data_IF_929404387735
#
_entry.id   IF_929404387735
#
_cell.length_a   1.000
_cell.length_b   1.000
_cell.length_c   1.000
_cell.angle_alpha   90.00
_cell.angle_beta   90.00
_cell.angle_gamma   90.00
#
_symmetry.space_group_name_H-M   'P 1'
#
loop_
_entity.id
_entity.type
_entity.pdbx_description
1 polymer ?
#
# COMPACT_ATOMS: atom_id res chain seq x y z
N UNK A 1 7.97 10.60 -6.69
CA UNK A 1 9.28 9.95 -8.00
C UNK A 1 9.82 11.22 -8.94
N UNK A 2 9.34 12.34 -9.00
CA UNK A 2 9.33 13.20 -10.11
C UNK A 2 10.28 13.88 -9.48
N UNK A 3 9.86 14.52 -8.37
CA UNK A 3 10.72 15.55 -7.45
C UNK A 3 12.16 14.68 -7.13
N UNK A 4 12.43 13.53 -7.09
CA UNK A 4 13.60 12.91 -6.36
C UNK A 4 14.48 12.27 -7.70
N UNK A 5 13.96 12.60 -9.13
CA UNK A 5 14.91 13.10 -10.09
C UNK A 5 15.54 13.74 -10.76
N UNK A 6 16.75 13.65 -10.52
CA UNK A 6 17.53 14.85 -10.57
C UNK A 6 18.58 14.60 -11.95
N UNK A 7 18.61 13.60 -12.80
CA UNK A 7 18.66 13.74 -14.22
C UNK A 7 18.57 11.90 -14.54
N UNK A 8 18.04 12.14 -16.28
CA UNK A 8 18.13 11.07 -16.70
C UNK A 8 18.98 10.50 -18.32
N UNK A 9 19.83 9.61 -18.27
CA UNK A 9 20.21 9.48 -19.26
C UNK A 9 19.10 8.60 -20.26
N UNK A 10 18.48 9.21 -21.57
CA UNK A 10 17.90 8.57 -22.38
C UNK A 10 18.16 8.04 -24.01
N UNK A 11 18.30 6.90 -24.29
CA UNK A 11 18.67 6.49 -26.02
C UNK A 11 16.89 6.78 -26.65
N UNK A 12 17.50 7.73 -27.44
CA UNK A 12 15.81 7.85 -28.78
C UNK A 12 16.11 6.89 -30.02
N UNK A 13 14.88 7.12 -30.08
CA UNK A 13 14.53 5.73 -31.42
C UNK A 13 15.72 6.07 -32.38
N UNK A 14 16.49 7.32 -32.57
CA UNK A 14 17.31 7.45 -33.80
C UNK A 14 18.94 6.91 -33.25
N UNK A 15 19.17 6.04 -31.97
CA UNK A 15 20.40 5.97 -31.55
C UNK A 15 20.72 7.08 -30.85
N UNK A 16 20.07 8.35 -30.59
CA UNK A 16 20.95 9.34 -30.28
C UNK A 16 20.91 9.39 -28.51
N UNK A 17 21.97 9.85 -27.74
CA UNK A 17 21.93 9.62 -26.16
C UNK A 17 21.65 10.96 -26.06
N UNK A 18 20.66 11.08 -24.99
CA UNK A 18 20.26 12.72 -24.41
C UNK A 18 20.29 12.32 -22.83
N UNK A 19 21.19 12.92 -22.49
CA UNK A 19 21.63 13.44 -21.41
C UNK A 19 20.83 14.92 -20.63
N UNK A 20 19.62 14.55 -19.64
CA UNK A 20 19.26 15.52 -18.77
C UNK A 20 20.01 16.31 -18.06
N UNK A 21 20.09 17.33 -17.78
CA UNK A 21 21.17 18.26 -17.10
C UNK A 21 21.05 18.31 -15.47
N UNK A 22 21.72 18.30 -14.34
CA UNK A 22 21.80 18.40 -13.05
C UNK A 22 21.06 19.17 -12.43
N UNK A 23 21.04 20.04 -13.37
CA UNK A 23 19.58 21.04 -12.21
C UNK A 23 18.33 21.29 -12.57
N UNK A 24 18.06 20.86 -13.76
CA UNK A 24 16.32 20.98 -14.52
C UNK A 24 15.42 19.91 -13.52
N UNK A 25 14.78 20.89 -12.55
CA UNK A 25 13.60 19.87 -12.09
C UNK A 25 12.71 19.25 -13.19
N UNK A 26 12.58 18.22 -13.08
CA UNK A 26 11.52 16.90 -14.21
C UNK A 26 9.98 17.59 -13.97
N UNK A 27 9.59 18.62 -15.12
CA UNK A 27 8.16 18.75 -14.60
C UNK A 27 7.65 18.24 -15.87
N UNK A 28 7.91 16.81 -16.06
CA UNK A 28 6.67 16.28 -16.68
C UNK A 28 7.61 14.61 -16.37
N UNK A 29 6.32 13.33 -16.52
CA UNK A 29 6.48 11.87 -16.34
C UNK A 29 6.65 11.69 -17.87
N UNK A 30 7.63 10.93 -18.49
CA UNK A 30 7.16 10.82 -20.22
C UNK A 30 6.66 9.25 -20.19
N UNK A 31 5.85 8.41 -20.76
CA UNK A 31 5.49 7.14 -20.82
C UNK A 31 6.85 6.24 -21.25
N UNK A 32 8.03 6.80 -21.25
CA UNK A 32 8.53 5.71 -22.35
C UNK A 32 8.40 5.70 -24.05
N UNK A 33 7.83 6.30 -24.41
CA UNK A 33 7.74 6.36 -25.81
C UNK A 33 8.25 7.42 -26.64
N UNK A 34 9.19 8.18 -25.89
CA UNK A 34 10.04 9.09 -26.58
C UNK A 34 11.63 8.63 -26.43
N UNK A 35 11.96 7.79 -25.61
CA UNK A 35 13.36 6.65 -25.88
C UNK A 35 13.48 5.77 -24.58
N UNK A 36 14.52 4.94 -24.83
CA UNK A 36 14.50 4.06 -23.46
C UNK A 36 15.85 4.77 -22.49
N UNK A 37 15.08 4.96 -21.12
CA UNK A 37 15.70 5.37 -20.20
C UNK A 37 17.38 4.11 -19.52
N UNK A 38 18.32 4.73 -19.84
CA UNK A 38 19.38 4.11 -19.70
C UNK A 38 20.11 4.17 -17.74
N UNK A 39 20.20 5.30 -17.90
CA UNK A 39 20.47 5.40 -16.30
C UNK A 39 19.77 6.43 -15.29
N UNK A 40 19.18 6.39 -14.39
CA UNK A 40 18.77 7.80 -13.35
C UNK A 40 19.17 7.62 -12.51
N UNK A 41 19.53 9.37 -12.14
CA UNK A 41 20.22 9.68 -10.61
C UNK A 41 18.94 10.29 -9.77
N UNK A 42 18.93 9.82 -8.74
CA UNK A 42 18.09 9.97 -7.89
C UNK A 42 18.59 11.02 -7.04
N UNK A 43 17.78 11.86 -6.39
CA UNK A 43 17.95 12.92 -5.18
C UNK A 43 17.67 11.02 -3.90
N UNK A 44 18.78 10.94 -3.00
CA UNK A 44 17.88 10.01 -1.76
C UNK A 44 17.92 10.92 -0.67
N UNK A 45 16.40 10.08 -0.04
CA UNK A 45 16.63 10.39 1.21
C UNK A 45 16.95 9.77 2.47
N UNK A 46 17.40 10.36 3.78
CA UNK A 46 18.20 10.13 4.54
C UNK A 46 17.09 8.44 5.02
N UNK A 47 17.43 7.70 5.42
CA UNK A 47 17.25 6.91 6.29
C UNK A 47 17.13 7.77 7.56
N UNK A 48 16.12 7.49 8.22
CA UNK A 48 15.81 8.15 9.44
C UNK A 48 16.44 7.11 10.64
N UNK A 49 17.98 7.86 11.43
CA UNK A 49 18.84 7.51 12.10
C UNK A 49 18.36 6.95 13.68
N UNK A 50 17.25 7.68 13.73
CA UNK A 50 17.30 7.96 15.33
C UNK A 50 15.49 7.84 15.27
N UNK A 51 15.13 6.51 16.17
CA UNK A 51 14.11 6.19 16.86
C UNK A 51 14.59 5.60 18.24
N UNK A 52 14.24 6.30 19.58
CA UNK A 52 14.75 6.64 20.66
C UNK A 52 13.65 5.03 21.54
N UNK A 53 14.39 4.36 21.51
CA UNK A 53 13.05 3.00 22.56
C UNK A 53 13.36 3.91 24.22
N UNK A 54 12.30 4.66 24.43
CA UNK A 54 12.71 4.44 26.24
C UNK A 54 12.61 3.03 26.74
N UNK A 55 13.46 2.67 26.91
CA UNK A 55 13.44 1.33 27.64
C UNK A 55 12.53 1.70 29.04
N UNK A 56 11.47 1.19 29.18
CA UNK A 56 10.64 0.96 30.22
C UNK A 56 11.64 -0.16 31.28
N UNK A 57 12.24 0.42 32.18
CA UNK A 57 12.96 -0.48 33.26
C UNK A 57 11.75 -0.29 34.07
N UNK A 58 10.69 -1.51 34.27
CA UNK A 58 9.99 -1.99 34.83
C UNK A 58 10.51 -2.27 36.09
N UNK A 59 10.56 -1.44 37.17
CA UNK A 59 10.97 -2.08 38.69
C UNK A 59 10.21 -2.60 39.43
N UNK A 60 10.75 -4.31 39.48
CA UNK A 60 10.10 -4.93 40.27
C UNK A 60 10.51 -4.65 41.69
N UNK A 61 9.22 -4.32 42.66
CA UNK A 61 9.59 -4.33 44.24
C UNK A 61 9.68 -5.94 44.26
N UNK A 62 10.82 -6.58 44.82
CA UNK A 62 11.25 -7.81 46.00
C UNK A 62 9.73 -8.99 46.02
N UNK A 63 10.63 -10.34 45.65
CA UNK A 63 11.67 -11.12 46.29
C UNK A 63 11.47 -12.53 46.08
N UNK A 64 12.67 -13.75 46.40
CA UNK A 64 13.13 -14.49 45.36
C UNK A 64 13.42 -15.90 45.44
N UNK A 65 13.03 -16.52 44.54
CA UNK A 65 13.38 -18.11 44.87
C UNK A 65 14.18 -19.07 43.20
N UNK A 66 15.11 -19.14 43.35
CA UNK A 66 15.74 -20.26 43.11
C UNK A 66 15.63 -21.00 41.45
N UNK A 67 16.79 -20.89 40.64
CA UNK A 67 17.11 -22.18 40.03
C UNK A 67 16.32 -23.01 39.41
N UNK A 68 17.05 -23.39 38.10
CA UNK A 68 18.02 -24.24 37.53
C UNK A 68 18.14 -23.84 36.10
N UNK A 69 19.43 -23.79 35.24
CA UNK A 69 20.42 -24.41 34.41
C UNK A 69 19.59 -24.83 33.49
N UNK A 70 19.35 -24.58 32.01
CA UNK A 70 20.45 -25.47 30.76
C UNK A 70 20.89 -24.46 29.45
N UNK A 71 22.14 -24.58 29.49
CA UNK A 71 22.72 -24.69 28.37
C UNK A 71 22.58 -25.20 27.13
N UNK A 72 22.40 -24.86 25.95
CA UNK A 72 23.27 -25.66 24.89
C UNK A 72 23.30 -25.18 23.42
N UNK A 73 24.58 -24.85 23.15
CA UNK A 73 25.23 -24.28 21.59
C UNK A 73 24.69 -25.35 20.89
N UNK A 74 24.33 -25.13 19.60
CA UNK A 74 25.47 -25.42 18.39
C UNK A 74 24.33 -25.07 17.12
N UNK A 75 25.05 -23.96 16.58
CA UNK A 75 25.45 -23.92 14.54
C UNK A 75 26.54 -25.14 13.98
N UNK A 76 26.13 -24.50 12.58
CA UNK A 76 25.62 -24.73 11.46
C UNK A 76 25.48 -25.24 9.92
N UNK A 77 24.54 -25.15 9.96
CA UNK A 77 24.20 -25.46 8.51
C UNK A 77 24.12 -24.51 7.26
N UNK A 78 25.43 -24.35 6.43
CA UNK A 78 25.24 -23.37 5.44
C UNK A 78 24.79 -24.51 4.18
N UNK A 79 24.25 -23.38 3.49
CA UNK A 79 23.98 -23.61 2.05
C UNK A 79 23.23 -22.12 1.34
N UNK A 80 24.17 -22.03 0.01
CA UNK A 80 23.96 -21.78 -0.95
C UNK A 80 22.57 -20.62 -1.41
N UNK A 81 23.04 -19.20 -1.37
CA UNK A 81 23.43 -18.42 -2.17
C UNK A 81 22.14 -18.45 -3.42
N UNK A 82 20.93 -17.62 -3.07
CA UNK A 82 20.06 -16.89 -4.04
C UNK A 82 20.34 -15.31 -3.37
N UNK A 83 20.84 -14.59 -4.58
CA UNK A 83 20.90 -13.58 -4.01
C UNK A 83 19.79 -12.60 -4.14
N UNK A 84 19.19 -12.43 -2.91
CA UNK A 84 18.19 -11.44 -2.69
C UNK A 84 18.64 -10.27 -3.01
N UNK A 85 17.82 -9.29 -3.52
CA UNK A 85 17.71 -8.13 -4.17
C UNK A 85 17.39 -7.80 -2.39
N UNK A 86 17.74 -7.91 -1.27
CA UNK A 86 17.27 -6.91 -0.21
C UNK A 86 16.61 -5.95 0.28
N UNK A 87 15.49 -5.97 0.07
CA UNK A 87 14.59 -4.54 0.10
C UNK A 87 15.09 -4.12 2.12
N UNK A 88 15.64 -2.96 2.01
CA UNK A 88 15.97 -1.93 3.48
C UNK A 88 14.02 -1.77 3.96
N UNK A 89 13.54 -2.36 4.87
CA UNK A 89 12.66 -2.34 5.15
C UNK A 89 13.24 -1.45 6.65
N UNK A 90 12.37 0.02 6.51
CA UNK A 90 12.72 0.83 8.47
C UNK A 90 12.39 0.37 9.32
N UNK A 91 13.64 -0.43 10.16
CA UNK A 91 13.63 -1.29 11.11
C UNK A 91 12.33 0.13 12.35
N UNK A 92 12.44 1.43 12.10
CA UNK A 92 12.11 2.41 12.93
C UNK A 92 10.18 2.87 12.72
N UNK A 93 9.55 2.57 11.51
CA UNK A 93 8.31 2.46 10.91
C UNK A 93 7.39 1.88 12.35
N UNK A 94 6.89 2.48 12.68
CA UNK A 94 5.24 2.09 13.10
C UNK A 94 4.30 1.85 12.34
N UNK A 95 3.61 0.54 12.32
CA UNK A 95 2.85 -0.10 11.62
C UNK A 95 1.13 0.10 12.34
N UNK A 96 0.26 0.71 12.12
CA UNK A 96 -0.95 0.51 13.01
C UNK A 96 -2.04 0.16 11.55
N UNK A 97 -2.96 -0.92 11.95
CA UNK A 97 -4.67 -1.12 11.43
C UNK A 97 -5.20 -0.87 11.88
N UNK A 98 -6.31 -0.40 11.27
CA UNK A 98 -7.56 -0.27 11.93
C UNK A 98 -9.25 -0.54 11.24
N UNK A 99 -10.13 -1.14 11.58
CA UNK A 99 -11.19 -1.50 10.67
C UNK A 99 -12.26 -0.50 10.72
N UNK A 100 -13.05 -0.57 9.63
CA UNK A 100 -14.37 0.11 9.74
C UNK A 100 -15.89 -0.65 8.92
N UNK A 101 -16.66 0.25 9.33
CA UNK A 101 -17.67 -0.38 8.52
C UNK A 101 -17.92 -0.18 7.20
N UNK A 102 -17.26 0.97 6.54
CA UNK A 102 -17.61 1.04 4.93
C UNK A 102 -16.30 1.29 4.55
N UNK A 103 -15.70 1.32 3.57
CA UNK A 103 -14.75 1.70 2.89
C UNK A 103 -15.02 3.32 2.89
N UNK A 104 -15.85 4.01 2.88
CA UNK A 104 -16.30 5.41 2.94
C UNK A 104 -15.72 6.03 4.28
N UNK A 105 -16.01 5.51 5.10
CA UNK A 105 -15.29 5.55 6.44
C UNK A 105 -14.27 5.48 6.63
N UNK A 106 -13.26 4.35 6.37
CA UNK A 106 -11.89 4.32 5.74
C UNK A 106 -11.19 5.48 4.85
N UNK A 107 -11.70 5.68 3.52
CA UNK A 107 -11.21 7.24 3.17
C UNK A 107 -11.35 8.38 3.96
N UNK A 108 -12.77 8.35 4.84
CA UNK A 108 -12.40 9.75 5.58
C UNK A 108 -11.31 10.41 6.76
N UNK A 109 -11.57 9.24 7.11
CA UNK A 109 -10.50 9.21 8.21
C UNK A 109 -8.75 8.97 7.30
N UNK A 110 -8.45 8.66 6.47
CA UNK A 110 -7.25 8.87 6.01
C UNK A 110 -7.16 10.22 5.35
N UNK A 111 -8.41 11.32 4.71
CA UNK A 111 -8.60 12.14 4.66
C UNK A 111 -8.21 13.11 6.09
N UNK A 112 -9.05 13.08 7.53
CA UNK A 112 -9.14 13.79 7.90
C UNK A 112 -7.12 13.56 8.83
N UNK A 113 -7.26 12.04 8.77
CA UNK A 113 -5.48 12.29 9.51
C UNK A 113 -4.64 13.31 8.08
N UNK A 114 -4.82 12.85 6.93
CA UNK A 114 -3.53 13.62 6.35
C UNK A 114 -3.86 15.74 6.43
N UNK A 115 -5.72 16.13 6.84
CA UNK A 115 -5.72 17.17 6.92
C UNK A 115 -5.36 17.89 8.22
N UNK A 116 -5.28 17.45 9.63
CA UNK A 116 -4.46 17.10 10.67
C UNK A 116 -3.14 17.87 10.69
N UNK A 117 -2.53 17.28 9.31
CA UNK A 117 -0.88 17.74 9.54
C UNK A 117 -0.24 16.18 10.39
N UNK A 118 -0.71 15.38 10.40
CA UNK A 118 0.00 13.99 10.62
C UNK A 118 1.22 13.72 9.66
N UNK A 119 2.21 13.61 9.88
CA UNK A 119 3.18 12.68 9.15
C UNK A 119 3.49 11.01 8.98
N UNK A 120 2.57 10.72 8.36
CA UNK A 120 2.73 9.73 7.44
C UNK A 120 3.93 9.31 6.51
N UNK A 121 4.36 7.93 6.65
CA UNK A 121 5.16 7.52 5.23
C UNK A 121 3.85 7.02 4.09
N UNK A 122 2.93 6.45 4.76
CA UNK A 122 1.74 5.23 3.52
C UNK A 122 0.89 5.28 4.66
N UNK A 123 -0.53 5.73 3.71
CA UNK A 123 -2.00 5.45 4.34
C UNK A 123 -2.47 4.64 3.17
N UNK A 124 -2.55 3.27 3.45
CA UNK A 124 -3.12 2.09 2.47
C UNK A 124 -4.66 1.86 3.13
N UNK A 125 -5.72 1.82 1.85
CA UNK A 125 -7.26 1.66 2.33
C UNK A 125 -6.89 -0.08 1.72
N UNK A 126 -7.44 -1.03 1.98
CA UNK A 126 -8.30 -2.22 1.56
C UNK A 126 -9.33 -2.54 1.97
N UNK A 127 -10.55 -2.75 1.25
CA UNK A 127 -11.73 -3.10 0.96
C UNK A 127 -11.72 -4.48 1.76
N UNK A 128 -13.17 -5.35 2.07
CA UNK A 128 -13.11 -6.30 2.93
C UNK A 128 -13.08 -7.02 2.00
N UNK A 129 -13.19 -7.50 0.52
CA UNK A 129 -13.10 -8.22 -0.37
C UNK A 129 -11.40 -8.71 -0.53
N UNK A 130 -10.65 -7.85 -0.59
CA UNK A 130 -8.96 -7.52 -0.78
C UNK A 130 -8.82 -8.30 0.86
N UNK A 131 -9.44 -8.04 1.77
CA UNK A 131 -8.84 -8.37 3.23
C UNK A 131 -9.01 -10.05 3.56
N UNK A 132 -10.55 -10.75 2.72
CA UNK A 132 -10.47 -11.71 2.04
C UNK A 132 -9.88 -12.28 1.17
N UNK A 133 -9.41 -12.24 -0.03
CA UNK A 133 -8.49 -12.77 -0.96
C UNK A 133 -7.03 -12.63 -0.07
N UNK A 134 -6.55 -11.70 0.76
CA UNK A 134 -5.88 -11.71 1.71
C UNK A 134 -4.80 -13.31 2.39
N UNK A 135 -6.45 -12.94 3.34
CA UNK A 135 -6.50 -14.64 4.43
C UNK A 135 -6.25 -15.45 3.13
N UNK A 136 -7.37 -16.13 2.07
CA UNK A 136 -7.05 -16.74 1.59
C UNK A 136 -5.49 -17.43 0.85
N UNK A 137 -5.03 -16.26 0.27
CA UNK A 137 -3.43 -16.46 -0.12
C UNK A 137 -2.75 -16.40 1.09
N UNK A 138 -2.44 -16.23 2.47
CA UNK A 138 -1.99 -16.26 3.23
C UNK A 138 -1.72 -17.24 4.28
N UNK A 139 -3.20 -17.82 4.58
CA UNK A 139 -3.25 -18.50 5.65
C UNK A 139 -3.97 -17.77 6.73
N UNK A 140 -4.36 -16.32 6.65
CA UNK A 140 -4.25 -15.26 7.37
C UNK A 140 -5.91 -15.31 7.97
N UNK A 141 -6.68 -14.24 9.36
CA UNK A 141 -7.48 -14.57 9.86
C UNK A 141 -7.92 -13.18 10.36
N UNK A 142 -7.86 -12.19 9.06
CA UNK A 142 -7.73 -11.13 9.80
C UNK A 142 -9.24 -10.94 9.16
N UNK A 143 -9.47 -9.64 9.93
CA UNK A 143 -11.68 -9.58 9.93
C UNK A 143 -11.67 -8.39 8.91
N UNK A 144 -12.00 -9.39 7.96
CA UNK A 144 -12.79 -9.70 6.52
C UNK A 144 -13.76 -8.24 6.58
N UNK A 145 -13.39 -6.73 6.82
CA UNK A 145 -13.76 -5.42 6.98
C UNK A 145 -13.05 -4.21 5.98
N UNK A 146 -13.46 -2.96 5.49
CA UNK A 146 -12.62 -2.19 5.02
C UNK A 146 -11.38 -1.85 6.01
N UNK A 147 -10.01 -1.86 5.67
CA UNK A 147 -9.00 -1.76 6.09
C UNK A 147 -7.95 -0.56 6.19
N UNK A 148 -7.44 0.43 6.84
CA UNK A 148 -6.60 1.39 6.45
C UNK A 148 -5.53 0.65 7.16
N UNK A 149 -4.13 0.86 6.26
CA UNK A 149 -2.75 0.67 7.36
C UNK A 149 -2.30 2.09 7.23
N UNK A 150 -1.66 2.13 8.81
CA UNK A 150 -0.55 3.25 8.44
C UNK A 150 0.76 2.94 8.69
N UNK A 151 1.65 3.75 8.46
CA UNK A 151 2.87 3.61 8.83
C UNK A 151 3.57 5.17 8.60
N UNK A 152 4.12 4.92 10.25
CA UNK A 152 4.50 6.43 10.99
C UNK A 152 5.75 5.87 11.01
N UNK A 153 6.45 7.54 10.44
CA UNK A 153 7.89 7.72 10.37
C UNK A 153 8.15 9.17 11.81
N UNK A 154 9.26 8.68 12.26
CA UNK A 154 9.98 9.29 13.21
C UNK A 154 10.98 8.70 14.15
N UNK A 155 10.95 9.43 15.23
CA UNK A 155 11.30 8.91 16.95
C UNK A 155 10.14 8.56 17.30
N UNK A 156 10.07 6.97 17.72
CA UNK A 156 8.83 6.64 18.88
C UNK A 156 8.13 7.87 19.11
N UNK A 157 8.82 8.35 20.34
CA UNK A 157 7.92 9.48 20.67
C UNK A 157 7.15 10.43 19.72
N UNK A 158 7.81 10.71 18.65
CA UNK A 158 6.73 11.16 17.87
C UNK A 158 5.54 10.25 16.81
N UNK A 159 6.32 9.22 16.31
CA UNK A 159 5.52 8.20 16.00
C UNK A 159 4.01 7.85 17.43
N UNK A 160 4.40 7.72 18.44
CA UNK A 160 3.61 7.56 19.42
C UNK A 160 2.54 8.74 19.49
N UNK A 161 2.98 9.93 19.46
CA UNK A 161 1.75 11.18 19.46
C UNK A 161 1.00 11.31 18.19
N UNK A 162 1.80 11.07 16.87
CA UNK A 162 0.75 11.36 15.89
C UNK A 162 -0.16 9.83 16.04
N UNK A 163 0.07 8.53 16.51
CA UNK A 163 -0.74 7.92 16.37
C UNK A 163 -1.66 7.91 17.48
N UNK A 164 -1.62 8.83 18.45
CA UNK A 164 -2.94 9.20 19.07
C UNK A 164 -3.96 10.41 18.80
N UNK A 165 -3.57 10.75 17.68
CA UNK A 165 -3.83 11.70 16.85
C UNK A 165 -4.82 11.21 16.11
N UNK A 166 -4.11 10.09 15.25
CA UNK A 166 -5.00 9.84 14.84
C UNK A 166 -6.34 8.55 14.89
N UNK A 167 -5.97 7.94 16.53
CA UNK A 167 -6.74 7.22 16.84
C UNK A 167 -7.98 7.64 17.41
N UNK A 168 -7.65 8.86 18.06
CA UNK A 168 -8.94 9.99 18.18
C UNK A 168 -9.91 10.14 16.62
N UNK A 169 -9.05 10.33 15.76
CA UNK A 169 -9.57 10.51 14.19
C UNK A 169 -10.47 9.06 13.69
N UNK A 170 -9.76 8.54 14.03
CA UNK A 170 -10.61 6.62 13.74
C UNK A 170 -11.85 6.37 14.87
N UNK A 171 -11.82 6.98 15.91
CA UNK A 171 -12.90 6.86 16.80
C UNK A 171 -14.12 8.17 16.95
N UNK A 172 -13.70 9.35 16.01
CA UNK A 172 -14.95 10.22 15.73
C UNK A 172 -15.46 9.27 14.08
N UNK A 173 -15.12 8.41 13.35
CA UNK A 173 -15.35 7.90 12.66
C UNK A 173 -15.81 6.02 12.17
N UNK A 174 -16.10 5.89 13.58
CA UNK A 174 -16.63 4.66 13.25
C UNK A 174 -15.62 3.71 13.37
N UNK A 175 -13.66 3.84 13.53
CA UNK A 175 -13.47 3.08 13.02
C UNK A 175 -13.27 2.46 14.64
N UNK A 176 -12.88 0.74 14.50
CA UNK A 176 -12.49 0.08 15.61
C UNK A 176 -11.20 -0.77 15.45
N UNK A 177 -10.67 -1.76 16.36
CA UNK A 177 -9.76 -2.97 16.06
C UNK A 177 -8.34 -1.89 16.05
N UNK A 178 -7.74 -0.67 16.68
CA UNK A 178 -6.76 -0.40 16.52
C UNK A 178 -5.23 -1.37 16.69
N UNK A 179 -4.99 -2.09 15.75
CA UNK A 179 -4.05 -3.23 16.47
C UNK A 179 -2.56 -2.51 15.40
N UNK A 180 -1.50 -2.79 16.60
CA UNK A 180 -0.23 -2.61 16.25
C UNK A 180 1.18 -3.57 16.14
N UNK A 181 1.58 -3.30 14.95
CA UNK A 181 3.01 -3.98 14.97
C UNK A 181 3.81 -3.32 15.17
N UNK A 182 4.85 -3.23 16.47
CA UNK A 182 5.74 -2.78 17.15
C UNK A 182 7.04 -3.84 16.74
N UNK A 183 7.08 -4.80 16.43
CA UNK A 183 8.00 -5.98 16.03
C UNK A 183 8.37 -5.80 14.50
N UNK A 184 9.58 -5.67 14.20
CA UNK A 184 10.08 -5.62 12.90
C UNK A 184 9.30 -6.90 12.11
N UNK A 185 9.55 -8.06 12.64
CA UNK A 185 9.06 -9.30 11.94
C UNK A 185 7.23 -8.75 11.33
N UNK A 186 6.68 -8.41 12.12
CA UNK A 186 4.94 -8.03 12.32
C UNK A 186 4.78 -7.33 11.32
N UNK A 187 5.87 -5.74 11.19
CA UNK A 187 5.63 -5.49 10.11
C UNK A 187 5.78 -5.78 9.08
N UNK A 188 7.02 -6.65 8.84
CA UNK A 188 7.04 -6.89 7.41
C UNK A 188 6.08 -7.56 7.02
N UNK A 189 5.49 -8.74 7.46
CA UNK A 189 4.53 -9.56 7.04
C UNK A 189 3.51 -8.73 6.36
N UNK A 190 2.88 -7.57 7.87
CA UNK A 190 1.58 -6.63 7.05
C UNK A 190 2.06 -5.96 5.85
N UNK A 191 3.42 -5.09 5.72
CA UNK A 191 3.49 -5.05 4.28
C UNK A 191 3.77 -5.59 2.94
N UNK A 192 4.08 -6.94 3.19
CA UNK A 192 4.63 -8.33 2.84
C UNK A 192 2.58 -8.46 1.89
N UNK A 193 2.00 -8.80 3.02
CA UNK A 193 0.86 -9.23 2.82
C UNK A 193 0.22 -7.99 2.03
N UNK A 194 0.06 -6.77 1.89
CA UNK A 194 0.02 -5.66 1.06
C UNK A 194 0.29 -5.19 -0.32
N UNK A 195 1.70 -5.83 -0.52
CA UNK A 195 2.73 -5.95 -1.60
C UNK A 195 1.69 -6.97 -2.59
N UNK A 196 1.22 -7.46 -2.23
CA UNK A 196 0.70 -9.23 -2.73
C UNK A 196 -0.43 -8.89 -2.59
N UNK A 197 -1.21 -8.44 -2.41
CA UNK A 197 -2.70 -7.81 -2.95
C UNK A 197 -3.04 -8.31 -4.03
N UNK A 198 -2.33 -8.06 -5.46
CA UNK A 198 -2.72 -8.54 -6.74
C UNK A 198 -2.86 -9.80 -6.75
N UNK A 199 -1.50 -10.52 -6.26
CA UNK A 199 -1.20 -12.02 -6.20
C UNK A 199 -2.71 -12.62 -5.20
N UNK A 200 -2.75 -11.84 -4.27
CA UNK A 200 -4.01 -12.17 -3.26
C UNK A 200 -5.38 -12.58 -4.25
N UNK A 201 -5.60 -11.85 -5.23
CA UNK A 201 -6.54 -11.89 -5.66
C UNK A 201 -6.65 -13.43 -6.66
N UNK A 202 -5.61 -13.59 -7.42
CA UNK A 202 -5.75 -14.49 -8.01
C UNK A 202 -5.44 -16.06 -7.60
N UNK A 203 -4.82 -15.69 -6.19
CA UNK A 203 -5.58 -17.53 -5.20
C UNK A 203 -6.91 -17.37 -4.90
N UNK A 204 -7.63 -16.15 -4.73
CA UNK A 204 -8.97 -16.51 -4.60
C UNK A 204 -9.72 -17.02 -5.78
N UNK A 205 -9.45 -16.84 -6.97
CA UNK A 205 -9.49 -17.19 -8.17
C UNK A 205 -8.87 -17.30 -9.21
N UNK A 206 -8.27 -18.59 -9.47
CA UNK A 206 -6.69 -18.88 -9.97
C UNK A 206 -7.00 -19.08 -11.78
N UNK A 207 -8.18 -19.23 -11.74
CA UNK A 207 -8.51 -19.36 -13.45
C UNK A 207 -8.77 -18.13 -13.89
N UNK A 208 -9.08 -16.80 -13.19
CA UNK A 208 -9.92 -15.87 -13.92
C UNK A 208 -8.50 -14.77 -14.09
N UNK A 209 -8.96 -13.71 -15.70
CA UNK A 209 -7.95 -12.78 -15.78
C UNK A 209 -8.24 -11.72 -14.84
N UNK A 210 -7.31 -10.31 -14.75
CA UNK A 210 -7.68 -9.56 -13.96
C UNK A 210 -7.25 -8.08 -14.87
N UNK A 211 -8.48 -7.06 -14.73
CA UNK A 211 -8.43 -5.58 -15.10
C UNK A 211 -8.46 -5.23 -13.87
N UNK A 212 -7.11 -4.01 -14.17
CA UNK A 212 -6.56 -3.29 -13.47
C UNK A 212 -6.82 -1.97 -13.60
N UNK A 213 -7.98 -1.09 -12.91
CA UNK A 213 -7.95 0.65 -12.60
C UNK A 213 -7.02 2.03 -11.96
N UNK A 214 -6.82 2.64 -12.42
CA UNK A 214 -5.83 3.15 -11.39
C UNK A 214 -6.10 4.42 -12.01
N UNK A 215 -6.64 5.70 -10.94
CA UNK A 215 -7.35 6.76 -11.11
C UNK A 215 -6.99 7.34 -9.79
N UNK A 216 -6.45 8.60 -9.58
CA UNK A 216 -6.19 9.46 -8.68
C UNK A 216 -7.47 10.83 -9.06
N UNK A 217 -7.77 11.36 -8.05
CA UNK A 217 -8.70 12.16 -7.83
C UNK A 217 -7.71 13.12 -6.16
N UNK A 218 -8.53 14.72 -6.15
CA UNK A 218 -8.00 15.82 -4.96
C UNK A 218 -8.23 14.81 -3.88
N UNK A 219 -7.53 14.72 -2.98
CA UNK A 219 -7.44 13.87 -1.93
C UNK A 219 -9.33 14.42 -0.96
N UNK A 220 -9.61 15.09 -1.27
CA UNK A 220 -11.18 15.58 -0.92
C UNK A 220 -12.15 14.67 -1.38
N UNK A 221 -12.04 14.46 -2.87
CA UNK A 221 -12.61 13.73 -3.29
C UNK A 221 -12.69 11.89 -3.58
N UNK A 222 -11.67 11.73 -2.38
CA UNK A 222 -11.25 10.21 -2.78
C UNK A 222 -12.32 9.37 -1.92
N UNK A 223 -12.91 9.69 -0.62
CA UNK A 223 -13.55 9.05 -0.32
C UNK A 223 -15.65 9.14 -1.20
N UNK A 224 -15.42 9.88 -2.04
CA UNK A 224 -17.15 10.19 -2.90
C UNK A 224 -16.52 9.37 -4.24
N UNK A 225 -15.38 9.08 -4.53
CA UNK A 225 -15.38 8.49 -5.79
C UNK A 225 -15.01 6.68 -5.33
N UNK A 226 -14.42 6.37 -4.17
CA UNK A 226 -14.40 4.95 -3.78
C UNK A 226 -15.69 4.73 -3.66
N UNK A 227 -16.90 5.57 -2.84
CA UNK A 227 -18.28 5.09 -2.42
C UNK A 227 -18.94 5.49 -3.89
N UNK A 228 -18.70 5.93 -4.59
CA UNK A 228 -19.42 5.78 -6.24
C UNK A 228 -19.11 4.18 -6.73
N UNK A 229 -17.89 4.43 -6.74
CA UNK A 229 -17.03 2.70 -7.25
C UNK A 229 -17.35 1.82 -6.82
N UNK A 230 -17.40 1.25 -5.72
CA UNK A 230 -17.71 0.49 -4.48
C UNK A 230 -19.45 0.03 -4.66
N UNK A 231 -20.50 0.93 -5.20
CA UNK A 231 -21.59 0.77 -5.21
C UNK A 231 -22.23 0.35 -6.66
N UNK A 232 -20.95 0.49 -7.76
CA UNK A 232 -20.97 -0.22 -8.91
C UNK A 232 -20.75 -1.20 -9.26
N UNK A 233 -19.38 -1.68 -8.49
CA UNK A 233 -18.73 -2.87 -8.45
C UNK A 233 -19.38 -4.20 -7.50
N UNK A 234 -19.93 -3.17 -6.54
CA UNK A 234 -21.15 -4.68 -5.50
C UNK A 234 -22.42 -4.88 -6.40
N UNK A 235 -22.72 -3.67 -7.26
CA UNK A 235 -23.53 -4.40 -8.14
C UNK A 235 -23.52 -5.31 -9.09
N UNK A 236 -21.94 -5.38 -9.56
CA UNK A 236 -21.80 -6.81 -10.47
C UNK A 236 -21.67 -7.64 -9.92
N UNK A 237 -21.95 -9.13 -11.34
CA UNK A 237 -21.80 -10.01 -10.87
C UNK A 237 -20.19 -10.29 -10.94
N UNK A 238 -19.55 -9.76 -11.03
CA UNK A 238 -17.72 -9.89 -11.15
C UNK A 238 -16.81 -9.32 -9.91
N UNK A 239 -16.06 -10.29 -9.68
CA UNK A 239 -15.23 -9.95 -8.07
C UNK A 239 -14.53 -9.44 -8.33
N UNK A 240 -14.85 -8.26 -7.83
CA UNK A 240 -14.21 -6.79 -7.24
C UNK A 240 -13.35 -6.31 -6.08
N UNK A 241 -12.20 -5.81 -6.37
CA UNK A 241 -11.40 -5.72 -4.83
C UNK A 241 -11.09 -4.11 -4.82
N UNK A 242 -11.35 -3.51 -4.06
CA UNK A 242 -10.78 -1.95 -4.01
C UNK A 242 -9.36 -2.03 -2.91
N UNK A 243 -8.62 -0.95 -3.51
CA UNK A 243 -7.09 -0.98 -3.25
C UNK A 243 -6.88 0.60 -3.12
N UNK A 244 -6.62 1.48 -2.11
CA UNK A 244 -6.38 3.19 -2.54
C UNK A 244 -4.56 2.91 -1.10
N UNK A 245 -3.70 3.99 -2.28
CA UNK A 245 -2.66 5.02 -1.47
C UNK A 245 -3.52 5.88 -0.85
N UNK A 246 -4.43 5.92 0.10
CA UNK A 246 -5.71 6.65 0.32
C UNK A 246 -4.73 8.12 1.24
N UNK A 247 -3.34 8.28 1.41
CA UNK A 247 -2.92 9.55 1.64
C UNK A 247 -2.25 10.51 0.83
N UNK A 248 -2.37 10.06 -0.65
CA UNK A 248 -2.57 10.35 -1.93
C UNK A 248 -3.51 11.00 -3.12
N UNK A 249 -4.66 10.36 -2.58
CA UNK A 249 -5.76 9.75 -3.74
C UNK A 249 -5.95 8.98 -3.95
N UNK A 250 -4.70 8.39 -5.03
CA UNK A 250 -4.86 7.31 -5.73
C UNK A 250 -5.60 5.98 -5.27
N UNK A 251 -6.57 6.00 -6.04
CA UNK A 251 -7.43 4.86 -6.17
C UNK A 251 -7.60 3.25 -7.46
N UNK A 252 -7.11 2.35 -7.22
CA UNK A 252 -7.06 0.57 -7.28
C UNK A 252 -8.17 -0.03 -7.41
N UNK A 253 -8.61 -0.43 -8.29
CA UNK A 253 -9.57 -1.42 -7.88
C UNK A 253 -8.89 -2.87 -9.12
N UNK A 254 -9.07 -4.05 -8.35
CA UNK A 254 -8.92 -5.30 -9.68
C UNK A 254 -9.90 -5.78 -10.01
N UNK A 255 -10.54 -5.80 -10.97
CA UNK A 255 -11.93 -6.56 -11.40
C UNK A 255 -11.81 -7.98 -11.87
N UNK A 256 -12.24 -8.82 -11.51
CA UNK A 256 -11.66 -10.14 -11.87
C UNK A 256 -12.73 -10.63 -12.87
N UNK A 257 -12.31 -11.00 -14.08
CA UNK A 257 -13.14 -11.77 -14.91
C UNK A 257 -12.46 -13.18 -15.97
N UNK A 258 -13.85 -13.60 -16.47
CA UNK A 258 -13.35 -14.91 -17.35
C UNK A 258 -13.40 -14.71 -18.74
N UNK A 259 -11.76 -14.64 -19.51
CA UNK A 259 -11.62 -14.27 -20.80
C UNK A 259 -12.46 -14.75 -21.82
N UNK A 260 -13.12 -16.77 -21.56
CA UNK A 260 -13.44 -17.29 -21.99
C UNK A 260 -14.75 -16.60 -22.59
N UNK A 261 -15.64 -15.77 -21.55
CA UNK A 261 -17.25 -14.95 -21.15
C UNK A 261 -16.72 -13.76 -21.57
N UNK A 262 -17.54 -13.40 -23.08
CA UNK A 262 -17.01 -11.95 -23.92
C UNK A 262 -18.15 -11.16 -22.65
N UNK A 263 -19.37 -11.41 -22.02
CA UNK A 263 -20.03 -10.97 -21.61
C UNK A 263 -19.47 -10.22 -20.17
N UNK A 264 -18.49 -10.77 -19.43
CA UNK A 264 -17.48 -10.36 -18.16
C UNK A 264 -16.46 -9.46 -18.39
N UNK A 265 -15.84 -9.73 -19.73
CA UNK A 265 -14.90 -8.82 -20.12
C UNK A 265 -15.77 -7.64 -20.64
N UNK A 266 -17.09 -7.47 -20.99
CA UNK A 266 -17.79 -6.27 -21.28
C UNK A 266 -17.80 -5.67 -19.80
N UNK A 267 -18.16 -6.32 -19.36
CA UNK A 267 -18.63 -5.82 -18.01
C UNK A 267 -17.53 -5.09 -16.95
N UNK A 268 -16.33 -5.97 -17.04
CA UNK A 268 -15.30 -5.52 -16.40
C UNK A 268 -14.54 -4.05 -17.60
N UNK A 269 -15.04 -4.21 -18.85
CA UNK A 269 -14.09 -3.17 -19.50
C UNK A 269 -15.51 -1.72 -19.02
N UNK A 270 -16.44 -1.98 -19.17
CA UNK A 270 -17.75 -0.75 -18.09
C UNK A 270 -17.39 -0.61 -17.43
N UNK A 271 -17.11 -1.39 -16.05
CA UNK A 271 -16.76 -0.72 -14.48
C UNK A 271 -15.53 -0.12 -14.60
N UNK A 272 -14.28 -0.20 -15.74
CA UNK A 272 -13.65 0.41 -15.50
C UNK A 272 -13.54 1.97 -16.36
N UNK A 273 -14.54 1.80 -17.35
CA UNK A 273 -14.50 3.03 -18.04
C UNK A 273 -15.34 4.14 -16.80
N UNK A 274 -16.62 3.17 -16.31
CA UNK A 274 -17.53 3.97 -15.05
C UNK A 274 -15.71 4.61 -14.19
N UNK A 275 -15.39 4.02 -13.95
CA UNK A 275 -14.12 4.81 -12.52
C UNK A 275 -13.51 5.58 -13.47
N UNK A 276 -13.41 5.52 -14.39
CA UNK A 276 -12.11 6.82 -15.26
C UNK A 276 -13.24 7.92 -15.79
N UNK A 277 -14.38 7.99 -15.83
CA UNK A 277 -15.33 9.21 -16.06
C UNK A 277 -15.83 9.45 -14.70
N UNK A 278 -16.12 8.81 -13.85
CA UNK A 278 -16.32 9.08 -12.18
C UNK A 278 -15.00 10.17 -11.80
N UNK A 279 -13.82 9.33 -12.34
CA UNK A 279 -12.44 10.13 -11.64
C UNK A 279 -11.99 11.29 -12.32
N UNK A 280 -12.79 11.59 -13.57
CA UNK A 280 -12.66 13.01 -14.57
C UNK A 280 -13.83 13.86 -14.03
N UNK A 281 -15.00 13.55 -13.21
CA UNK A 281 -15.62 14.25 -13.00
C UNK A 281 -15.43 15.22 -11.76
N UNK A 282 -14.58 14.30 -11.13
CA UNK A 282 -14.02 14.73 -9.70
C UNK A 282 -12.96 15.49 -9.83
N UNK A 283 -12.14 15.73 -11.13
CA UNK A 283 -11.17 16.81 -11.30
C UNK A 283 -9.74 15.59 -11.32
N UNK A 284 -10.15 14.75 -11.30
CA UNK A 284 -8.81 13.42 -11.04
C UNK A 284 -8.27 13.13 -12.57
N UNK A 285 -7.59 12.28 -12.47
CA UNK A 285 -6.65 12.07 -13.73
C UNK A 285 -6.53 10.35 -13.57
N UNK A 286 -6.26 9.98 -14.89
CA UNK A 286 -6.56 8.54 -14.86
C UNK A 286 -4.54 8.39 -14.91
N UNK A 287 -3.90 7.52 -14.17
CA UNK A 287 -2.97 6.67 -14.22
C UNK A 287 -2.56 5.55 -14.86
N UNK A 288 -3.10 4.77 -15.37
CA UNK A 288 -3.15 3.02 -15.72
C UNK A 288 -4.14 2.76 -16.13
N UNK A 289 -4.19 2.28 -17.50
CA UNK A 289 -5.24 1.02 -17.66
C UNK A 289 -4.79 -0.07 -18.39
N UNK A 290 -4.55 -0.60 -17.62
CA UNK A 290 -3.83 -2.42 -17.47
C UNK A 290 -4.44 -3.45 -17.46
N UNK A 291 -4.58 -4.30 -18.57
CA UNK A 291 -5.33 -5.54 -18.37
C UNK A 291 -4.37 -6.50 -18.04
N UNK A 292 -4.31 -7.05 -17.14
CA UNK A 292 -3.32 -8.36 -16.81
C UNK A 292 -4.00 -9.86 -17.15
N UNK A 293 -3.50 -10.20 -17.96
CA UNK A 293 -3.75 -11.76 -18.54
C UNK A 293 -2.63 -12.46 -17.51
N UNK A 294 -2.74 -12.91 -16.31
CA UNK A 294 -1.67 -13.66 -16.00
C UNK A 294 -2.30 -15.39 -16.34
N UNK A 295 -1.62 -15.76 -17.80
CA UNK A 295 -1.77 -17.49 -18.18
C UNK A 295 -1.34 -17.97 -17.14
N UNK A 296 -1.43 -18.84 -16.25
CA UNK A 296 -1.10 -19.83 -15.61
C UNK A 296 -0.81 -21.18 -16.15
#
# INVERSE_FOLDING_TARGET
MRDNVISLKVVLANGDIVKTASRARKSAAGEGTLGLITEVTLRLQKIPQHSVVPLKIAVPFLLPCVSSFCNFHTWPVQALGRNHMGYLTNQNAQVAMCNFPSVKDAADVAIATMRSGVQVSRVELLDEVQVKAINIANGKNLPESPTLMFEFIGTEAYAREQTQIVRKIVSEHNGSDFVFAEEPEAKKELWKVRKEALWACFAMEPNLEAMISDVCVPLSHLGDLISRSKKELDASPLVCTVIAHAGDGNFHTVILFDPSQEEHRREAERLNQFMVHAALSLEGIIINLLTLSVAC
#
